data_IF_569254256085
#
_entry.id   IF_569254256085
#
_cell.length_a   1.000
_cell.length_b   1.000
_cell.length_c   1.000
_cell.angle_alpha   90.00
_cell.angle_beta   90.00
_cell.angle_gamma   90.00
#
_symmetry.space_group_name_H-M   'P 1'
#
loop_
_entity.id
_entity.type
_entity.pdbx_description
1 polymer ?
#
# COMPACT_ATOMS: atom_id res chain seq x y z
N UNK A 1 -31.99 0.12 -0.19
CA UNK A 1 -30.70 0.34 -1.20
C UNK A 1 -30.61 -0.29 -1.76
N UNK A 2 -29.80 -0.31 -2.98
CA UNK A 2 -28.59 -1.47 -3.74
C UNK A 2 -27.74 -1.61 -3.05
N UNK A 3 -27.61 -3.31 -2.66
CA UNK A 3 -26.33 -3.73 -1.86
C UNK A 3 -24.80 -3.60 -2.90
N UNK A 4 -23.91 -2.79 -2.22
CA UNK A 4 -22.62 -2.49 -2.49
C UNK A 4 -22.10 -3.56 -3.93
N UNK A 5 -21.59 -3.31 -4.72
CA UNK A 5 -21.06 -4.15 -5.62
C UNK A 5 -19.93 -4.59 -5.10
N UNK A 6 -19.50 -6.41 -5.63
CA UNK A 6 -18.46 -6.10 -4.99
C UNK A 6 -16.87 -5.70 -6.47
N UNK A 7 -16.00 -5.61 -6.00
CA UNK A 7 -15.00 -5.43 -7.16
C UNK A 7 -13.84 -6.46 -6.57
N UNK A 8 -13.40 -6.24 -8.06
CA UNK A 8 -11.85 -7.25 -8.48
C UNK A 8 -10.74 -5.98 -8.62
N UNK A 9 -10.09 -6.04 -8.17
CA UNK A 9 -8.60 -5.73 -8.64
C UNK A 9 -7.79 -6.84 -8.85
N UNK A 10 -7.18 -6.26 -10.65
CA UNK A 10 -6.23 -7.14 -11.03
C UNK A 10 -4.60 -6.59 -11.24
N UNK A 11 -3.49 -7.20 -10.29
CA UNK A 11 -2.18 -6.81 -10.32
C UNK A 11 -1.44 -7.28 -11.16
N UNK A 12 -1.80 -7.28 -12.53
CA UNK A 12 -0.86 -7.62 -13.99
C UNK A 12 0.13 -6.90 -14.27
N UNK A 13 1.05 -6.74 -13.37
CA UNK A 13 2.59 -5.31 -13.85
C UNK A 13 2.37 -4.01 -12.56
N UNK A 14 3.48 -3.52 -12.89
CA UNK A 14 3.76 -2.43 -11.91
C UNK A 14 2.32 -2.26 -11.51
N UNK A 15 2.26 -1.38 -10.07
CA UNK A 15 1.17 -1.01 -9.21
C UNK A 15 2.13 -0.37 -8.45
N UNK A 16 2.55 1.01 -8.59
CA UNK A 16 2.99 2.23 -7.96
C UNK A 16 2.58 3.28 -7.11
N UNK A 17 2.56 3.54 -6.18
CA UNK A 17 1.99 4.53 -5.30
C UNK A 17 0.50 4.90 -5.40
N UNK A 18 0.11 5.95 -5.69
CA UNK A 18 -1.76 5.25 -5.90
C UNK A 18 -2.13 4.49 -6.36
N UNK A 19 -1.89 3.86 -7.39
CA UNK A 19 -2.16 2.63 -8.39
C UNK A 19 -2.32 1.32 -7.30
N UNK A 20 -1.04 1.11 -6.34
CA UNK A 20 -0.71 0.26 -5.48
C UNK A 20 -1.90 0.27 -4.10
N UNK A 21 -2.00 2.00 -3.84
CA UNK A 21 -3.33 1.98 -2.77
C UNK A 21 -4.45 1.72 -3.63
N UNK A 22 -5.11 2.05 -4.80
CA UNK A 22 -6.15 1.26 -5.20
C UNK A 22 -6.42 0.11 -5.56
N UNK A 23 -5.57 -0.34 -5.92
CA UNK A 23 -5.78 -1.85 -5.54
C UNK A 23 -5.51 -2.79 -3.98
N UNK A 24 -5.48 -2.07 -3.28
CA UNK A 24 -5.81 -2.65 -1.83
C UNK A 24 -6.39 -2.13 -1.02
N UNK A 25 -6.85 -0.54 -0.91
CA UNK A 25 -7.45 -0.03 -0.02
C UNK A 25 -9.37 -0.47 0.04
N UNK A 26 -9.49 -0.89 -1.25
CA UNK A 26 -11.05 -1.50 -1.42
C UNK A 26 -10.93 -2.73 -0.85
N UNK A 27 -9.67 -3.65 0.04
CA UNK A 27 -10.14 -4.95 0.45
C UNK A 27 -10.38 -4.26 2.39
N UNK A 28 -11.58 -5.34 2.54
CA UNK A 28 -11.72 -5.10 4.13
C UNK A 28 -10.64 -5.40 5.42
N UNK A 29 -9.22 -4.66 5.34
CA UNK A 29 -8.43 -5.01 6.22
C UNK A 29 -8.60 -5.39 7.59
N UNK A 30 -9.82 -4.24 7.69
CA UNK A 30 -10.07 -4.17 9.42
C UNK A 30 -10.95 -5.55 9.48
N UNK A 31 -11.52 -6.44 8.98
CA UNK A 31 -12.38 -7.37 9.18
C UNK A 31 -13.62 -6.91 9.46
N UNK A 32 -14.19 -5.61 9.21
CA UNK A 32 -15.33 -5.22 9.83
C UNK A 32 -16.56 -6.07 8.59
N UNK A 33 -17.16 -6.64 9.64
CA UNK A 33 -18.40 -7.30 9.03
C UNK A 33 -19.40 -6.18 8.81
N UNK A 34 -20.22 -6.08 7.17
CA UNK A 34 -21.07 -5.42 6.83
C UNK A 34 -20.31 -5.15 5.46
N UNK A 35 -18.96 -4.56 4.67
CA UNK A 35 -18.47 -4.39 3.34
C UNK A 35 -19.00 -5.51 2.54
N UNK A 36 -19.40 -5.20 1.47
CA UNK A 36 -19.00 -6.06 0.27
C UNK A 36 -17.37 -6.73 0.21
N UNK A 37 -17.70 -8.52 0.16
CA UNK A 37 -15.93 -8.71 0.17
C UNK A 37 -15.66 -8.90 -1.37
N UNK A 38 -14.41 -7.65 -0.91
CA UNK A 38 -13.87 -7.51 -2.54
C UNK A 38 -12.67 -8.37 -2.48
N UNK A 39 -11.92 -8.03 -4.29
CA UNK A 39 -11.22 -9.39 -4.18
C UNK A 39 -10.04 -8.38 -4.98
N UNK A 40 -8.78 -8.71 -4.40
CA UNK A 40 -7.23 -8.46 -5.45
C UNK A 40 -6.40 -9.60 -5.80
N UNK A 41 -6.01 -9.68 -6.87
CA UNK A 41 -5.56 -10.51 -7.71
C UNK A 41 -4.09 -9.94 -8.31
N UNK A 42 -3.07 -10.81 -7.21
CA UNK A 42 -1.81 -10.57 -7.62
C UNK A 42 -1.54 -11.69 -8.66
N UNK A 43 -0.58 -11.59 -9.56
CA UNK A 43 0.03 -12.14 -10.61
C UNK A 43 1.11 -12.76 -11.01
N UNK A 44 1.44 -13.22 -11.81
CA UNK A 44 3.28 -13.79 -12.41
C UNK A 44 3.71 -12.92 -12.30
N UNK A 45 3.40 -11.38 -12.69
CA UNK A 45 3.74 -10.14 -12.95
C UNK A 45 3.65 -9.02 -12.10
N UNK A 46 3.22 -9.34 -11.22
CA UNK A 46 3.32 -8.08 -10.03
C UNK A 46 4.37 -7.74 -9.38
N UNK A 47 4.51 -6.10 -9.54
CA UNK A 47 5.38 -5.56 -8.55
C UNK A 47 4.35 -4.42 -8.41
N UNK A 48 4.74 -4.61 -6.97
CA UNK A 48 3.92 -3.37 -5.71
C UNK A 48 4.59 -2.69 -5.03
N UNK A 49 4.48 -1.63 -4.92
CA UNK A 49 5.44 -0.77 -4.29
C UNK A 49 4.69 0.47 -4.20
N UNK A 50 5.28 1.39 -2.72
CA UNK A 50 4.83 3.01 -2.85
C UNK A 50 5.89 3.72 -3.08
N UNK A 51 7.35 3.01 -3.34
CA UNK A 51 8.38 3.94 -3.30
C UNK A 51 8.16 5.00 -4.08
N UNK A 52 7.85 5.61 -5.10
CA UNK A 52 7.53 6.61 -5.82
C UNK A 52 7.10 8.11 -4.80
N UNK A 53 6.52 7.47 -3.94
CA UNK A 53 5.78 8.48 -2.84
C UNK A 53 7.19 9.41 -1.91
N UNK A 54 8.33 8.40 -1.50
CA UNK A 54 9.31 9.32 -0.53
C UNK A 54 10.63 10.09 -2.05
N UNK A 55 10.71 9.28 -2.86
CA UNK A 55 11.72 9.47 -3.83
C UNK A 55 10.99 11.35 -4.77
N UNK A 56 9.78 11.34 -4.80
CA UNK A 56 9.23 12.23 -5.55
C UNK A 56 9.10 13.33 -4.26
N UNK A 57 9.38 13.45 -2.94
CA UNK A 57 8.76 14.46 -1.78
C UNK A 57 6.79 14.10 -1.59
N UNK A 58 6.95 13.41 -1.53
CA UNK A 58 5.63 13.16 -1.23
C UNK A 58 5.28 11.84 -0.42
N UNK A 59 4.17 10.93 -0.39
CA UNK A 59 3.53 10.10 0.94
C UNK A 59 2.52 9.52 0.21
N UNK A 60 2.66 7.85 0.91
CA UNK A 60 1.59 6.97 0.24
C UNK A 60 0.26 7.89 0.62
N UNK A 61 -0.56 7.72 -0.44
CA UNK A 61 -2.04 8.70 -0.65
C UNK A 61 -3.45 7.50 -0.84
N UNK A 62 -4.30 8.10 -1.22
CA UNK A 62 -5.68 7.03 -1.37
C UNK A 62 -6.00 5.45 -0.38
N UNK A 63 -5.65 6.44 0.65
CA UNK A 63 -6.02 5.38 1.40
C UNK A 63 -5.25 4.63 2.20
N UNK A 64 -3.76 4.54 1.77
CA UNK A 64 -2.83 4.04 2.50
C UNK A 64 -2.42 4.25 3.74
N UNK A 65 -3.25 5.78 4.03
CA UNK A 65 -2.88 5.76 5.86
C UNK A 65 -3.89 5.10 6.54
N UNK A 66 -5.06 4.55 5.62
CA UNK A 66 -5.81 3.79 6.84
C UNK A 66 -5.14 2.07 6.71
N UNK A 67 -5.33 1.63 5.59
CA UNK A 67 -4.68 0.10 5.05
C UNK A 67 -3.39 -0.46 5.93
N UNK A 68 -2.21 0.52 5.93
CA UNK A 68 -1.55 0.12 6.21
C UNK A 68 -0.82 0.00 7.78
N UNK A 69 -1.57 1.14 8.46
CA UNK A 69 -1.07 0.67 9.61
C UNK A 69 -1.83 -0.46 10.02
N UNK A 70 -2.92 -1.34 9.36
CA UNK A 70 -3.61 -2.38 9.71
C UNK A 70 -2.92 -3.97 8.97
N UNK A 71 -2.00 -3.63 8.50
CA UNK A 71 -1.55 -4.99 8.62
C UNK A 71 -0.39 -5.80 9.39
N UNK A 72 -0.39 -6.84 9.15
CA UNK A 72 -0.14 -7.92 10.18
C UNK A 72 1.54 -7.12 10.38
N UNK A 73 2.09 -6.99 12.10
CA UNK A 73 2.94 -6.05 12.60
C UNK A 73 2.74 -4.43 12.13
N UNK A 74 4.40 -4.67 11.86
CA UNK A 74 4.93 -3.12 11.08
C UNK A 74 5.06 -3.30 9.70
N UNK A 75 4.79 -4.65 9.08
CA UNK A 75 4.72 -4.21 7.46
C UNK A 75 4.25 -3.12 6.33
N UNK A 76 2.66 -2.76 7.29
CA UNK A 76 2.89 -1.79 6.80
C UNK A 76 3.53 -0.15 6.23
N UNK A 77 4.10 -0.10 8.16
CA UNK A 77 5.06 1.02 8.32
C UNK A 77 6.18 1.43 7.38
N UNK A 78 6.87 -0.80 7.39
CA UNK A 78 8.06 -0.94 6.51
C UNK A 78 7.62 -0.42 5.05
N UNK A 79 6.73 -0.80 4.59
CA UNK A 79 6.49 -0.28 2.48
C UNK A 79 6.41 0.51 2.54
N UNK A 80 5.82 1.49 3.55
CA UNK A 80 5.11 2.77 3.28
C UNK A 80 6.66 3.73 3.21
N UNK A 81 7.96 3.25 4.45
CA UNK A 81 8.97 4.03 4.53
C UNK A 81 10.07 3.77 3.78
N UNK A 82 10.03 2.48 3.17
CA UNK A 82 11.48 1.62 2.52
C UNK A 82 11.23 2.03 1.50
N UNK A 83 10.00 2.06 0.82
CA UNK A 83 9.63 2.13 -0.56
C UNK A 83 10.10 0.66 -0.73
N UNK A 84 10.13 0.13 -0.49
CA UNK A 84 10.07 -1.57 -0.75
C UNK A 84 9.31 -2.59 -1.76
N UNK A 85 10.00 -3.37 -2.73
CA UNK A 85 9.47 -3.40 -3.90
C UNK A 85 8.94 -5.16 -3.39
N UNK A 86 7.52 -5.08 -3.48
CA UNK A 86 7.04 -6.73 -3.54
C UNK A 86 6.84 -7.41 -4.82
N UNK A 87 7.43 -8.45 -4.74
CA UNK A 87 6.39 -9.86 -5.97
C UNK A 87 5.47 -10.09 -5.14
N UNK A 88 4.67 -10.89 -6.43
CA UNK A 88 3.01 -11.45 -5.75
C UNK A 88 3.53 -12.27 -4.69
N UNK A 89 4.17 -13.25 -4.19
CA UNK A 89 4.24 -13.48 -3.08
C UNK A 89 4.21 -12.89 -1.59
N UNK A 90 4.99 -12.03 -1.69
CA UNK A 90 5.09 -10.52 -0.78
C UNK A 90 3.90 -10.20 -0.68
N UNK A 91 3.11 -9.41 -1.39
CA UNK A 91 1.73 -9.27 -1.66
C UNK A 91 0.90 -10.42 -0.96
N UNK A 92 1.00 -11.33 -1.53
CA UNK A 92 -0.37 -12.02 -0.49
C UNK A 92 0.18 -12.09 0.80
N UNK A 93 1.79 -12.42 1.34
CA UNK A 93 2.10 -12.95 2.40
C UNK A 93 1.70 -11.37 3.54
N UNK A 94 1.66 -10.32 3.04
CA UNK A 94 1.29 -9.19 3.36
C UNK A 94 -0.37 -8.75 3.69
N UNK A 95 -0.70 -9.87 2.74
CA UNK A 95 -2.74 -10.02 2.88
C UNK A 95 -3.11 -8.27 1.54
N UNK A 96 -2.58 -8.28 1.05
CA UNK A 96 -2.53 -6.94 0.13
C UNK A 96 -2.72 -7.64 -1.28
N UNK A 97 -3.32 -8.99 -1.22
CA UNK A 97 -4.11 -9.52 -2.27
C UNK A 97 -4.83 -10.93 -1.59
N UNK A 98 -5.79 -10.89 -2.54
CA UNK A 98 -6.98 -12.16 -1.76
C UNK A 98 -6.39 -13.34 -2.72
N UNK A 99 -5.37 -13.78 -3.80
CA UNK A 99 -5.62 -14.51 -4.99
C UNK A 99 -4.02 -14.35 -5.34
N UNK A 100 -3.56 -15.18 -5.50
CA UNK A 100 -2.82 -15.33 -6.73
C UNK A 100 -3.35 -15.90 -8.02
N UNK A 101 -2.66 -15.66 -9.31
CA UNK A 101 -3.11 -16.11 -10.44
C UNK A 101 -2.14 -16.09 -11.56
N UNK A 102 -1.56 -17.22 -11.78
CA UNK A 102 -0.59 -16.73 -13.38
C UNK A 102 -1.32 -16.10 -14.06
N UNK A 103 -0.63 -15.52 -15.33
CA UNK A 103 -0.59 -14.17 -15.40
C UNK A 103 -1.03 -14.87 -17.16
N UNK A 104 -1.04 -15.88 -17.42
CA UNK A 104 -1.40 -16.79 -18.82
C UNK A 104 -2.99 -17.02 -18.77
N UNK A 105 -3.22 -17.58 -17.01
CA UNK A 105 -4.64 -17.54 -16.89
C UNK A 105 -5.77 -16.66 -16.57
N UNK A 106 -5.09 -15.28 -16.40
CA UNK A 106 -5.97 -14.13 -16.03
C UNK A 106 -7.00 -14.02 -17.65
N UNK A 107 -6.78 -13.59 -18.82
CA UNK A 107 -7.92 -14.16 -19.62
C UNK A 107 -8.85 -14.98 -19.55
N UNK A 108 -8.61 -15.97 -19.30
CA UNK A 108 -9.78 -16.69 -19.13
C UNK A 108 -10.36 -16.79 -17.67
N UNK A 109 -9.89 -16.55 -16.70
CA UNK A 109 -10.70 -15.69 -15.60
C UNK A 109 -11.77 -14.91 -15.79
N UNK A 110 -11.36 -13.46 -16.53
CA UNK A 110 -11.99 -12.97 -16.57
C UNK A 110 -12.85 -12.75 -18.09
N UNK A 111 -13.00 -13.18 -19.23
CA UNK A 111 -13.71 -14.23 -19.43
C UNK A 111 -14.98 -14.97 -18.91
N UNK A 112 -14.35 -15.89 -17.70
CA UNK A 112 -15.53 -16.65 -17.04
C UNK A 112 -16.49 -15.85 -16.06
N UNK A 113 -15.90 -15.32 -15.74
CA UNK A 113 -16.33 -14.00 -15.04
C UNK A 113 -17.21 -12.94 -15.37
N UNK A 114 -17.07 -12.75 -16.59
CA UNK A 114 -17.92 -11.82 -17.40
C UNK A 114 -19.19 -12.62 -18.07
N UNK A 115 -19.11 -14.02 -18.57
CA UNK A 115 -19.76 -15.49 -19.09
C UNK A 115 -21.05 -15.22 -18.02
N UNK A 116 -20.40 -16.22 -16.42
CA UNK A 116 -21.13 -16.04 -15.50
C UNK A 116 -21.69 -14.70 -15.16
N UNK A 117 -21.08 -13.10 -15.29
CA UNK A 117 -22.38 -12.44 -14.77
C UNK A 117 -23.26 -12.19 -15.80
N UNK A 118 -23.32 -12.29 -16.30
CA UNK A 118 -24.56 -12.02 -17.44
C UNK A 118 -25.38 -13.49 -17.55
N UNK A 119 -25.24 -14.63 -17.11
CA UNK A 119 -25.92 -15.75 -17.53
C UNK A 119 -26.22 -16.26 -15.77
N UNK A 120 -25.89 -16.23 -15.15
CA UNK A 120 -26.38 -16.22 -13.57
C UNK A 120 -27.21 -15.47 -13.13
N UNK A 121 -28.63 -16.32 -12.02
CA UNK A 121 -29.21 -15.18 -11.93
C UNK A 121 -29.29 -14.48 -10.90
N UNK A 122 -27.90 -15.17 -9.94
CA UNK A 122 -27.41 -14.53 -8.61
C UNK A 122 -25.84 -14.68 -8.77
N UNK A 123 -25.14 -13.64 -9.36
CA UNK A 123 -23.56 -13.36 -9.31
C UNK A 123 -23.24 -12.12 -8.15
N UNK A 124 -22.80 -13.03 -7.37
CA UNK A 124 -22.11 -11.88 -5.86
C UNK A 124 -20.78 -12.97 -5.61
N UNK A 125 -20.41 -12.04 -4.20
CA UNK A 125 -18.96 -12.86 -3.94
C UNK A 125 -18.14 -14.21 -3.74
N UNK A 126 -19.80 -14.77 -3.74
CA UNK A 126 -19.57 -15.97 -3.30
C UNK A 126 -19.38 -17.40 -4.61
N UNK A 127 -19.99 -16.59 -5.86
CA UNK A 127 -19.58 -17.21 -7.29
C UNK A 127 -18.63 -16.23 -7.67
N UNK A 128 -18.32 -15.12 -7.66
CA UNK A 128 -16.72 -14.83 -8.03
C UNK A 128 -15.48 -15.43 -7.30
N UNK A 129 -15.66 -15.82 -5.99
CA UNK A 129 -14.74 -16.44 -5.12
C UNK A 129 -14.60 -17.52 -5.77
N UNK A 130 -15.31 -18.18 -6.25
CA UNK A 130 -15.47 -19.85 -6.76
C UNK A 130 -14.87 -19.41 -8.22
N UNK A 131 -15.14 -18.93 -8.97
CA UNK A 131 -14.28 -18.68 -10.17
C UNK A 131 -12.81 -18.52 -9.74
N UNK A 132 -12.27 -17.73 -8.98
CA UNK A 132 -11.11 -17.09 -8.97
C UNK A 132 -10.43 -18.28 -8.32
N UNK A 133 -10.77 -19.16 -7.36
CA UNK A 133 -10.18 -20.24 -6.96
C UNK A 133 -10.07 -21.36 -8.06
N UNK A 134 -10.69 -21.32 -8.63
CA UNK A 134 -10.58 -22.51 -10.58
C UNK A 134 -9.94 -22.24 -10.75
N UNK A 135 -9.30 -20.44 -11.33
CA UNK A 135 -8.31 -20.38 -12.37
C UNK A 135 -7.07 -20.22 -10.97
N UNK A 136 -6.83 -19.61 -9.63
CA UNK A 136 -5.61 -19.31 -9.34
C UNK A 136 -5.44 -19.72 -7.63
N UNK A 137 -4.92 -19.59 -7.00
CA UNK A 137 -4.73 -20.06 -5.32
C UNK A 137 -5.05 -18.83 -4.28
N UNK A 138 -6.42 -18.87 -3.64
CA UNK A 138 -6.54 -18.13 -2.77
C UNK A 138 -5.81 -18.01 -1.45
N UNK A 139 -5.31 -17.31 -0.74
CA UNK A 139 -4.42 -16.96 0.50
C UNK A 139 -4.86 -18.63 0.93
N UNK A 140 -5.48 -19.05 1.55
CA UNK A 140 -5.86 -20.37 2.20
C UNK A 140 -5.56 -21.67 1.90
N UNK A 141 -5.19 -21.44 0.35
CA UNK A 141 -4.81 -22.87 -0.97
C UNK A 141 -2.97 -22.54 -1.13
N UNK A 142 -2.36 -23.35 -1.53
CA UNK A 142 -0.76 -23.27 -2.03
C UNK A 142 -0.80 -23.97 -3.01
N UNK A 143 -2.33 -24.33 -3.82
CA UNK A 143 -1.35 -25.28 -5.09
C UNK A 143 -0.35 -24.60 -6.24
N UNK A 144 -0.74 -23.65 -6.33
CA UNK A 144 0.12 -22.68 -7.28
C UNK A 144 1.29 -21.75 -6.65
N UNK A 145 0.97 -21.70 -5.71
CA UNK A 145 2.14 -20.65 -4.97
C UNK A 145 3.75 -21.57 -5.05
N UNK A 146 3.91 -23.11 -5.15
CA UNK A 146 5.14 -23.61 -4.79
C UNK A 146 5.33 -23.46 -6.24
N UNK A 147 4.98 -23.06 -6.44
CA UNK A 147 6.12 -23.06 -8.62
C UNK A 147 6.37 -21.84 -8.76
N UNK A 148 5.61 -20.52 -7.96
CA UNK A 148 6.21 -19.18 -8.33
C UNK A 148 7.64 -19.05 -7.53
N UNK A 149 8.64 -18.80 -8.45
CA UNK A 149 9.75 -18.36 -7.48
C UNK A 149 10.36 -16.96 -7.63
N UNK A 150 10.00 -16.57 -6.18
CA UNK A 150 9.43 -15.00 -5.76
C UNK A 150 10.96 -13.93 -5.88
N UNK A 151 11.94 -15.13 -6.34
CA UNK A 151 13.61 -14.39 -6.89
C UNK A 151 13.60 -14.31 -8.10
N UNK A 152 12.99 -14.75 -9.07
CA UNK A 152 13.06 -14.58 -10.19
C UNK A 152 12.12 -13.20 -10.79
N UNK A 153 12.13 -11.53 -11.03
CA UNK A 153 11.28 -11.00 -10.91
C UNK A 153 10.67 -11.00 -12.76
N UNK A 154 9.71 -10.54 -12.94
CA UNK A 154 9.52 -10.37 -14.31
C UNK A 154 10.66 -10.24 -15.23
N UNK A 155 10.70 -10.33 -16.39
CA UNK A 155 11.57 -10.04 -17.61
C UNK A 155 11.31 -8.50 -18.19
N UNK A 156 10.16 -8.26 -17.69
CA UNK A 156 9.62 -6.52 -18.46
C UNK A 156 10.30 -6.04 -17.43
N UNK A 157 10.96 -5.84 -16.50
CA UNK A 157 11.45 -5.16 -15.80
C UNK A 157 12.82 -4.72 -15.93
N UNK A 158 13.37 -5.44 -17.33
CA UNK A 158 14.68 -4.92 -17.37
C UNK A 158 14.52 -3.71 -18.63
N UNK A 159 13.48 -3.70 -18.69
CA UNK A 159 12.69 -2.66 -20.16
C UNK A 159 12.71 -1.48 -18.92
N UNK A 160 12.73 -1.10 -17.75
CA UNK A 160 11.61 -0.40 -16.77
C UNK A 160 13.08 0.16 -16.24
N UNK A 161 14.41 -0.70 -15.84
CA UNK A 161 15.55 -1.03 -14.58
C UNK A 161 16.44 -0.33 -15.52
N UNK A 162 16.57 0.87 -15.79
CA UNK A 162 17.44 1.89 -15.37
C UNK A 162 18.42 1.35 -14.30
N UNK A 163 19.06 0.34 -14.22
CA UNK A 163 20.45 0.37 -13.14
C UNK A 163 19.77 -0.28 -11.90
N UNK A 164 18.25 0.20 -11.44
CA UNK A 164 18.00 0.33 -9.84
C UNK A 164 16.73 -0.71 -9.89
N UNK A 165 16.87 -1.84 -10.52
CA UNK A 165 16.20 -2.97 -9.56
C UNK A 165 17.12 -4.48 -9.68
N UNK A 166 17.26 -4.03 -8.50
CA UNK A 166 18.29 -5.16 -8.17
C UNK A 166 17.44 -5.91 -6.30
N UNK A 167 16.43 -5.49 -5.92
CA UNK A 167 16.05 -6.19 -4.59
C UNK A 167 14.74 -7.42 -5.48
N UNK A 168 15.19 -8.54 -4.66
CA UNK A 168 13.80 -9.37 -4.79
C UNK A 168 13.84 -9.63 -3.25
N UNK A 169 12.48 -8.82 -2.72
CA UNK A 169 12.02 -8.88 -1.38
C UNK A 169 11.28 -10.35 -0.95
N UNK A 170 12.05 -10.14 0.40
CA UNK A 170 11.21 -11.62 0.75
C UNK A 170 10.63 -11.13 2.38
N UNK A 171 9.91 -10.96 2.27
CA UNK A 171 9.01 -9.60 3.48
C UNK A 171 8.77 -11.31 5.04
N UNK A 172 8.59 -12.55 4.72
CA UNK A 172 8.09 -13.33 5.57
C UNK A 172 9.63 -13.36 6.05
N UNK A 173 10.75 -13.96 5.61
CA UNK A 173 12.29 -13.87 5.72
C UNK A 173 13.01 -12.73 6.47
N UNK A 174 12.09 -11.46 6.76
CA UNK A 174 12.42 -10.48 7.44
C UNK A 174 11.62 -9.84 8.78
N UNK A 175 10.40 -10.68 8.41
CA UNK A 175 9.38 -10.28 9.17
C UNK A 175 9.65 -9.64 10.40
N UNK A 176 9.85 -10.41 11.25
CA UNK A 176 10.77 -9.87 12.67
C UNK A 176 11.54 -8.85 12.94
N UNK A 177 12.73 -9.05 12.19
CA UNK A 177 13.54 -7.63 12.03
C UNK A 177 12.97 -6.30 11.43
N UNK A 178 11.63 -6.51 10.49
CA UNK A 178 10.44 -5.68 10.22
C UNK A 178 9.70 -5.41 11.45
N UNK A 179 9.46 -5.98 12.16
CA UNK A 179 8.66 -5.30 13.61
C UNK A 179 9.71 -5.15 14.43
N UNK A 180 10.85 -5.10 14.88
CA UNK A 180 11.40 -4.74 15.67
C UNK A 180 11.98 -3.23 15.14
N UNK A 181 12.39 -2.83 14.17
CA UNK A 181 12.87 -1.76 13.13
C UNK A 181 11.39 -0.92 13.07
N UNK A 182 10.50 -1.09 12.81
CA UNK A 182 9.23 -0.34 12.34
C UNK A 182 8.66 -0.40 13.30
N UNK A 183 8.30 -1.04 14.33
CA UNK A 183 7.61 -0.74 15.17
C UNK A 183 7.90 0.24 16.32
N UNK A 184 9.28 0.95 15.99
CA UNK A 184 9.57 1.85 16.99
C UNK A 184 8.84 3.06 17.02
N UNK A 185 8.68 4.14 18.17
CA UNK A 185 7.87 4.87 18.55
C UNK A 185 8.47 6.34 17.43
N UNK A 186 9.28 6.45 17.01
CA UNK A 186 9.57 7.77 15.96
C UNK A 186 10.83 7.43 14.94
N UNK A 187 11.32 7.83 14.37
CA UNK A 187 11.85 7.95 13.38
C UNK A 187 13.15 7.42 13.30
N UNK A 188 13.49 8.43 14.57
CA UNK A 188 15.38 7.82 15.54
C UNK A 188 14.99 6.75 15.87
N UNK A 189 14.75 6.16 16.46
CA UNK A 189 14.73 4.92 17.00
C UNK A 189 14.69 3.62 15.82
N UNK A 190 13.79 4.01 15.07
CA UNK A 190 13.55 3.20 13.57
C UNK A 190 14.89 3.70 12.73
N UNK A 191 15.26 4.18 12.94
CA UNK A 191 16.79 4.55 12.19
C UNK A 191 18.13 3.93 12.71
N UNK A 192 17.68 3.64 13.99
CA UNK A 192 19.04 3.44 14.81
C UNK A 192 18.60 1.91 15.09
N UNK A 193 17.51 0.95 15.24
CA UNK A 193 17.23 0.36 15.22
C UNK A 193 17.87 -0.75 14.13
N UNK A 194 17.62 -0.19 12.39
CA UNK A 194 17.91 -0.62 11.48
C UNK A 194 19.43 -0.46 11.56
N UNK A 195 19.97 0.12 11.80
CA UNK A 195 21.85 -0.10 12.07
C UNK A 195 22.51 -0.65 13.08
N UNK A 196 21.36 -1.23 14.05
CA UNK A 196 22.14 -2.49 14.41
C UNK A 196 21.82 -3.72 13.93
N UNK A 197 20.36 -3.62 13.15
CA UNK A 197 20.18 -5.46 12.35
C UNK A 197 21.46 -5.45 11.18
N UNK A 198 22.90 -5.77 11.06
CA UNK A 198 23.67 -6.21 10.69
C UNK A 198 23.68 -7.14 9.24
N UNK A 199 22.59 -7.39 8.78
CA UNK A 199 21.62 -8.27 7.89
C UNK A 199 21.79 -7.16 6.39
N UNK A 200 21.82 -8.05 5.43
CA UNK A 200 21.76 -6.92 3.71
C UNK A 200 21.07 -6.67 3.77
N UNK A 201 19.95 -7.13 4.20
CA UNK A 201 18.41 -6.44 3.75
C UNK A 201 18.08 -4.74 4.99
N UNK A 202 18.58 -4.95 5.91
CA UNK A 202 18.14 -3.69 6.72
C UNK A 202 19.24 -2.09 6.53
N UNK A 203 20.74 -3.07 6.10
CA UNK A 203 21.30 -2.11 5.28
C UNK A 203 21.12 -1.44 3.67
N UNK A 204 20.21 -2.44 2.96
CA UNK A 204 19.38 -1.68 2.12
C UNK A 204 18.84 -1.30 2.20
N UNK A 205 17.59 -1.27 3.24
CA UNK A 205 16.53 -0.58 3.83
C UNK A 205 17.15 0.63 4.17
N UNK A 206 18.45 1.09 4.63
CA UNK A 206 18.29 1.94 5.51
C UNK A 206 19.39 2.92 4.04
N UNK A 207 19.85 2.40 3.38
CA UNK A 207 20.62 3.18 2.02
C UNK A 207 19.58 3.89 1.28
N UNK A 208 18.70 3.02 0.97
CA UNK A 208 17.33 3.41 0.46
C UNK A 208 16.71 5.08 1.16
N UNK A 209 16.00 4.52 2.44
CA UNK A 209 15.68 5.66 3.27
C UNK A 209 16.35 6.61 3.37
N UNK A 210 18.00 6.59 3.01
CA UNK A 210 18.55 7.56 3.24
C UNK A 210 18.76 8.81 1.91
N UNK A 211 18.66 8.38 1.08
CA UNK A 211 18.17 9.09 -0.74
C UNK A 211 16.99 9.61 -0.48
N UNK A 212 15.90 9.55 0.08
CA UNK A 212 14.47 9.74 0.19
C UNK A 212 14.27 11.50 1.10
N UNK A 213 13.67 11.89 0.59
CA UNK A 213 12.87 13.09 1.54
C UNK A 213 12.62 12.85 2.99
N UNK A 214 13.95 13.64 3.70
CA UNK A 214 13.47 13.22 4.78
C UNK A 214 11.91 13.88 5.60
N UNK A 215 11.54 15.18 5.07
CA UNK A 215 10.45 15.50 5.08
C UNK A 215 8.80 14.70 4.86
N UNK A 216 9.26 13.89 3.72
CA UNK A 216 8.12 12.65 3.57
C UNK A 216 8.61 11.44 4.60
N UNK A 217 9.32 11.12 4.87
CA UNK A 217 9.92 10.27 5.76
C UNK A 217 9.36 10.97 7.13
N UNK A 218 9.40 11.86 8.01
CA UNK A 218 8.58 12.03 8.77
C UNK A 218 7.31 12.22 8.62
N UNK A 219 6.68 13.09 7.63
CA UNK A 219 5.10 13.30 7.45
C UNK A 219 4.43 11.57 7.01
N UNK A 220 5.19 10.84 6.50
CA UNK A 220 4.44 9.40 6.63
C UNK A 220 4.39 8.66 8.12
N UNK A 221 5.57 8.64 8.55
CA UNK A 221 5.56 8.21 9.78
C UNK A 221 4.44 8.52 10.75
N UNK A 222 4.30 9.62 10.94
CA UNK A 222 3.17 10.76 11.50
C UNK A 222 1.66 10.24 11.13
N UNK A 223 1.56 10.19 9.74
CA UNK A 223 0.43 10.48 8.85
C UNK A 223 -0.43 8.42 9.41
N UNK A 224 1.03 7.36 9.11
CA UNK A 224 0.57 6.07 9.50
C UNK A 224 0.44 6.29 10.84
N UNK A 225 0.63 6.66 11.71
CA UNK A 225 0.50 6.75 13.23
C UNK A 225 -0.78 7.17 13.79
N UNK A 226 -1.63 8.43 13.60
CA UNK A 226 -3.01 8.90 13.27
C UNK A 226 -3.74 8.00 12.43
N UNK A 227 -3.34 7.68 11.28
CA UNK A 227 -4.09 6.40 10.47
C UNK A 227 -4.84 5.21 10.90
N UNK A 228 -4.11 4.46 11.87
CA UNK A 228 -3.98 3.67 12.72
C UNK A 228 -5.49 3.34 14.00
N UNK A 229 -6.15 4.88 14.10
CA UNK A 229 -7.32 4.66 14.72
C UNK A 229 -8.31 5.59 14.26
N UNK A 230 -7.99 5.81 13.09
CA UNK A 230 -8.78 6.79 12.20
C UNK A 230 -9.99 6.17 11.26
N UNK A 231 -10.59 6.14 10.89
CA UNK A 231 -11.84 6.46 9.74
C UNK A 231 -11.14 6.57 8.70
N UNK A 232 -11.65 5.78 7.39
CA UNK A 232 -11.09 6.08 5.95
C UNK A 232 -11.20 7.28 5.86
N UNK A 233 -12.63 7.55 6.07
CA UNK A 233 -12.78 8.82 5.59
C UNK A 233 -11.80 10.19 6.13
N UNK A 234 -11.63 9.86 7.07
CA UNK A 234 -10.45 10.47 7.85
C UNK A 234 -9.36 10.87 7.63
N UNK A 235 -8.90 9.61 7.19
CA UNK A 235 -7.66 9.11 6.15
C UNK A 235 -7.68 10.16 4.96
N UNK A 236 -8.25 9.96 4.25
CA UNK A 236 -8.40 10.59 2.83
C UNK A 236 -8.88 12.13 3.13
N UNK A 237 -9.46 12.01 3.99
CA UNK A 237 -9.46 13.94 4.79
C UNK A 237 -7.62 14.37 4.96
N UNK A 238 -7.23 13.69 5.52
CA UNK A 238 -5.70 13.92 5.82
C UNK A 238 -4.88 13.89 4.81
N UNK A 239 -4.77 12.67 4.15
CA UNK A 239 -4.36 12.66 2.89
C UNK A 239 -4.13 14.06 1.97
N UNK A 240 -5.62 14.04 1.59
CA UNK A 240 -5.80 15.23 0.61
C UNK A 240 -5.05 16.86 1.27
N UNK A 241 -4.81 16.93 2.65
CA UNK A 241 -4.72 18.22 2.71
C UNK A 241 -3.29 18.53 3.41
N UNK A 242 -2.75 16.81 3.12
CA UNK A 242 -1.20 16.62 3.19
C UNK A 242 -0.75 17.23 1.66
N UNK A 243 -1.39 16.48 0.87
CA UNK A 243 -1.17 16.44 -0.48
C UNK A 243 -0.78 17.87 -1.18
N UNK A 244 -1.90 18.86 -0.79
CA UNK A 244 -1.93 20.47 -1.06
C UNK A 244 -0.56 21.06 -0.74
N UNK A 245 -0.62 20.78 1.43
CA UNK A 245 0.72 21.24 1.54
C UNK A 245 2.27 20.75 1.01
N UNK A 246 2.31 19.60 0.84
CA UNK A 246 3.54 18.91 0.53
C UNK A 246 3.68 19.01 -1.57
N UNK A 247 2.37 19.31 -2.09
CA UNK A 247 2.87 20.23 -3.59
C UNK A 247 3.61 21.27 -3.57
N UNK A 248 3.45 22.01 -2.51
CA UNK A 248 3.73 23.68 -2.71
C UNK A 248 5.16 23.56 -2.40
N UNK A 249 5.61 22.65 -1.51
CA UNK A 249 6.92 22.90 -0.64
C UNK A 249 8.08 22.26 -2.25
N UNK A 250 9.62 22.85 -2.20
CA UNK A 250 10.65 22.28 -2.68
C UNK A 250 10.76 20.96 -3.00
N UNK A 251 10.84 20.17 -1.61
CA UNK A 251 10.84 18.72 -1.88
C UNK A 251 10.11 17.61 -2.94
N UNK A 252 8.94 18.32 -3.14
CA UNK A 252 8.22 18.05 -4.16
C UNK A 252 8.54 17.80 -5.70
N UNK A 253 8.33 19.87 -5.73
CA UNK A 253 9.37 20.26 -6.88
C UNK A 253 10.79 19.27 -7.31
N UNK A 254 11.70 19.25 -6.32
CA UNK A 254 13.23 18.86 -6.73
C UNK A 254 13.11 17.24 -6.51
N UNK A 255 12.22 16.53 -6.18
CA UNK A 255 12.04 15.06 -6.51
C UNK A 255 11.45 14.42 -7.79
N UNK A 256 10.27 15.37 -8.39
CA UNK A 256 9.79 15.80 -9.47
C UNK A 256 11.51 15.77 -10.58
N UNK A 257 12.00 16.67 -10.24
CA UNK A 257 12.97 17.31 -11.40
C UNK A 257 13.78 16.21 -11.17
N UNK A 258 14.47 15.14 -10.33
CA UNK A 258 15.35 14.60 -10.19
C UNK A 258 15.14 13.27 -10.67
N UNK A 259 13.82 12.75 -10.93
CA UNK A 259 13.77 11.54 -10.79
C UNK A 259 12.88 11.21 -12.06
N UNK A 260 12.14 12.54 -13.10
CA UNK A 260 10.93 12.32 -14.01
C UNK A 260 11.65 13.19 -14.72
N UNK A 261 11.77 14.61 -14.48
CA UNK A 261 12.22 15.85 -15.77
C UNK A 261 13.93 15.33 -15.89
N UNK A 262 15.02 15.74 -14.96
CA UNK A 262 16.23 15.63 -15.54
C UNK A 262 16.84 14.32 -15.54
N UNK A 263 16.41 13.49 -14.58
CA UNK A 263 16.20 11.83 -14.22
C UNK A 263 18.19 11.29 -13.98
N UNK A 264 18.36 12.72 -13.59
CA UNK A 264 19.70 12.72 -12.48
C UNK A 264 20.05 11.62 -11.45
N UNK A 265 18.47 11.42 -11.18
CA UNK A 265 18.71 10.55 -9.84
C UNK A 265 19.46 11.02 -8.24
N UNK A 266 19.77 12.22 -8.73
CA UNK A 266 20.49 13.46 -7.55
C UNK A 266 19.56 14.12 -6.57
N UNK A 267 18.38 13.94 -5.69
CA UNK A 267 17.66 14.87 -5.57
C UNK A 267 18.51 16.02 -4.61
N UNK A 268 18.45 17.24 -4.32
CA UNK A 268 18.97 17.77 -3.01
C UNK A 268 17.60 18.45 -2.35
N UNK A 269 17.36 17.41 -1.08
CA UNK A 269 16.80 17.84 -0.43
C UNK A 269 16.50 18.72 0.89
N UNK A 270 15.15 19.73 0.98
CA UNK A 270 15.27 19.79 2.39
C UNK A 270 16.02 19.03 3.60
N UNK A 271 16.83 20.71 4.44
CA UNK A 271 16.99 19.69 5.38
C UNK A 271 15.76 18.51 6.86
N UNK A 272 16.64 18.40 7.60
CA UNK A 272 15.53 17.63 8.75
C UNK A 272 14.78 18.43 9.08
N UNK A 273 13.37 18.35 8.85
CA UNK A 273 12.07 19.38 9.55
C UNK A 273 12.49 18.82 11.33
N UNK A 274 11.53 19.95 11.69
CA UNK A 274 11.32 20.29 13.17
C UNK A 274 10.17 19.28 13.03
N UNK A 275 10.10 18.90 14.56
CA UNK A 275 8.59 18.15 15.33
C UNK A 275 7.50 19.26 15.00
N UNK A 276 7.73 20.84 15.43
CA UNK A 276 6.66 21.64 15.21
C UNK A 276 6.33 21.60 13.40
N UNK A 277 7.18 21.87 12.32
CA UNK A 277 6.99 22.08 11.67
C UNK A 277 5.85 20.90 10.89
N UNK A 278 6.63 19.19 11.23
CA UNK A 278 5.95 18.20 11.08
C UNK A 278 4.23 18.18 11.67
N UNK A 279 3.89 18.51 12.37
CA UNK A 279 2.70 19.10 13.25
C UNK A 279 1.97 20.03 13.05
N UNK A 280 2.39 21.10 11.99
CA UNK A 280 2.21 22.10 11.23
C UNK A 280 0.77 21.91 10.38
N UNK A 281 1.71 20.66 9.62
CA UNK A 281 1.44 20.04 8.25
C UNK A 281 0.18 19.53 8.35
N UNK A 282 -0.25 19.08 9.85
CA UNK A 282 -1.63 17.84 9.60
C UNK A 282 -2.29 18.82 10.45
N UNK A 283 -2.45 20.21 10.81
CA UNK A 283 -3.42 21.40 11.47
C UNK A 283 -4.70 20.69 10.39
N UNK A 284 -6.13 21.37 10.89
CA UNK A 284 -7.16 21.64 9.31
C UNK A 284 -7.01 22.75 8.85
N UNK A 285 -7.28 22.35 7.45
CA UNK A 285 -7.86 23.47 6.46
C UNK A 285 -8.79 24.50 6.87
N UNK A 286 -8.81 25.72 6.48
CA UNK A 286 -10.21 26.42 6.78
C UNK A 286 -11.36 25.74 6.30
N UNK A 287 -12.61 26.25 5.92
CA UNK A 287 -14.08 26.14 5.91
C UNK A 287 -13.88 25.70 4.31
N UNK A 288 -13.07 26.51 3.56
CA UNK A 288 -12.88 27.10 2.12
C UNK A 288 -11.85 25.90 0.95
N UNK A 289 -11.46 25.06 2.17
CA UNK A 289 -10.93 23.82 1.42
C UNK A 289 -10.84 22.59 2.10
N UNK A 290 -12.51 22.73 1.62
CA UNK A 290 -13.14 20.63 1.78
C UNK A 290 -12.79 20.49 0.84
N UNK A 291 -12.46 19.08 0.93
CA UNK A 291 -12.50 18.08 -0.24
C UNK A 291 -14.12 18.51 -1.26
N UNK A 292 -14.22 18.73 -2.61
CA UNK A 292 -15.13 18.73 -3.10
C UNK A 292 -16.19 16.96 -2.99
N UNK A 293 -15.12 16.33 -2.62
CA UNK A 293 -16.28 14.79 -2.60
C UNK A 293 -17.49 15.13 -1.15
N UNK A 294 -18.42 15.43 -2.03
CA UNK A 294 -19.55 14.64 -0.97
C UNK A 294 -18.79 13.12 -1.18
N UNK A 295 -18.29 12.54 0.24
CA UNK A 295 -18.17 11.60 0.66
C UNK A 295 -19.21 11.44 1.70
N UNK A 296 -20.81 11.91 1.25
CA UNK A 296 -21.40 11.75 1.81
C UNK A 296 -21.77 9.76 2.24
N UNK A 297 -22.54 9.77 3.65
CA UNK A 297 -22.62 8.73 4.11
C UNK A 297 -23.35 7.92 3.82
N UNK A 298 -24.13 7.58 2.48
CA UNK A 298 -24.60 7.12 1.87
C UNK A 298 -23.69 5.94 0.90
N UNK A 299 -22.20 6.19 1.17
CA UNK A 299 -21.49 4.75 0.31
C UNK A 299 -20.56 4.64 0.97
N UNK A 300 -20.54 4.33 2.31
CA UNK A 300 -19.76 4.39 3.44
C UNK A 300 -20.84 3.73 4.93
N UNK A 301 -22.06 3.56 4.53
CA UNK A 301 -22.72 2.55 5.28
C UNK A 301 -22.84 1.45 4.92
N UNK A 302 -21.41 0.35 5.33
CA UNK A 302 -21.87 -0.46 5.54
C UNK A 302 -20.49 -0.69 6.82
N UNK A 303 -20.93 -0.97 7.76
CA UNK A 303 -20.12 -1.57 8.95
C UNK A 303 -19.53 -0.47 10.03
N UNK A 304 -20.41 1.09 10.90
CA UNK A 304 -20.44 1.60 11.77
C UNK A 304 -21.13 0.68 12.23
N UNK A 305 -20.57 -0.13 13.50
CA UNK A 305 -20.93 -0.55 14.72
C UNK A 305 -19.96 0.04 15.38
N UNK A 306 -20.08 1.19 16.41
CA UNK A 306 -19.35 1.29 17.54
C UNK A 306 -18.99 0.29 18.22
N UNK A 307 -17.73 0.10 18.08
CA UNK A 307 -17.22 -1.24 19.38
C UNK A 307 -17.51 -0.09 20.52
N UNK A 308 -18.36 -0.41 21.12
CA UNK A 308 -18.53 0.54 22.79
C UNK A 308 -17.36 -0.74 23.85
N UNK A 309 -16.87 0.35 24.31
CA UNK A 309 -15.74 -0.27 25.26
C UNK A 309 -16.95 -1.32 26.86
N UNK A 310 -16.32 -2.72 26.03
CA UNK A 310 -16.39 -3.72 26.90
C UNK A 310 -16.56 -5.31 26.64
N UNK A 311 -16.15 -6.09 26.88
CA UNK A 311 -15.10 -6.36 28.04
C UNK A 311 -13.81 -7.06 27.64
N UNK A 312 -12.84 -6.39 28.82
CA UNK A 312 -11.33 -7.38 29.14
C UNK A 312 -12.10 -8.09 30.03
N UNK A 313 -12.08 -9.84 30.14
CA UNK A 313 -11.71 -11.15 31.37
C UNK A 313 -11.09 -12.05 30.16
#
# INVERSE_FOLDING_TARGET
>A
AKSPKTRIAVIDGMSLGAGASLATCHLNVDGSSGCAKNFSIASTRTVFSFQASHFLGMFPLCGASYFLPRLKGSIGTYLALSGSRLNAADVMYAGLATHFMPSDRLEKCMGELSSRAQNDGEFGAAQIQEVLDTFGTSATSTKDFKAFDPNKPPSYLTRYSGDNFTDPTHLEANHEAIDRCFGKGNVEDMLAALEQEKCAWAQNTLANIRQMSPTSLYVTFELLRRGASQSLEDCIRTEWRLARRLFARNDFHEGVRAFEIDKDGAPKWDPLPSRDEISSLFRPMGETELLPLELTQKHLQVGHQKISKGEIR
#
